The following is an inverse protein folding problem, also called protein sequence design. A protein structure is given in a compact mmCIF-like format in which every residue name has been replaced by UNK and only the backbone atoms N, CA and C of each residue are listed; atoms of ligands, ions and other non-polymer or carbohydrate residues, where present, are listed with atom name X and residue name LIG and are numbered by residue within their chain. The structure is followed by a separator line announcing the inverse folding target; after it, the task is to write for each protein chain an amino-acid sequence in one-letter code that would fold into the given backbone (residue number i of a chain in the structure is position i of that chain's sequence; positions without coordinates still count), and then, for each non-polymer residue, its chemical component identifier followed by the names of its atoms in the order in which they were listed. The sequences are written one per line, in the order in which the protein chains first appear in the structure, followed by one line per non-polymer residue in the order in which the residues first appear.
data_IF_324996332158
#
_entry.id   IF_324996332158
#
_cell.length_a   1.000
_cell.length_b   1.000
_cell.length_c   1.000
_cell.angle_alpha   90.00
_cell.angle_beta   90.00
_cell.angle_gamma   90.00
#
_symmetry.space_group_name_H-M   'P 1'
#
loop_
_entity.id
_entity.type
_entity.pdbx_description
1 polymer ?
#
# COMPACT_ATOMS: atom_id res chain seq x y z
N UNK A 1 -2.44 -19.25 -45.71
CA UNK A 1 -3.03 -18.63 -44.79
C UNK A 1 -3.51 -19.33 -43.37
N UNK A 2 -3.37 -20.32 -43.15
CA UNK A 2 -3.73 -21.17 -41.75
C UNK A 2 -2.80 -20.98 -40.91
N UNK A 3 -1.50 -21.30 -41.47
CA UNK A 3 -0.39 -21.27 -40.67
C UNK A 3 0.02 -19.84 -39.12
N UNK A 4 -0.22 -18.91 -40.39
CA UNK A 4 -0.40 -17.45 -39.55
C UNK A 4 -1.44 -17.12 -38.76
N UNK A 5 -2.46 -17.69 -38.81
CA UNK A 5 -3.61 -17.12 -37.80
C UNK A 5 -3.18 -18.55 -36.83
N UNK A 6 -2.37 -19.24 -36.47
CA UNK A 6 -2.54 -20.40 -35.02
C UNK A 6 -1.04 -19.49 -34.57
N UNK A 7 -0.01 -18.82 -35.36
CA UNK A 7 1.02 -18.16 -34.20
C UNK A 7 0.07 -17.07 -33.51
N UNK A 8 -0.71 -16.76 -34.03
CA UNK A 8 -1.47 -15.29 -33.68
C UNK A 8 -2.28 -15.57 -32.12
N UNK A 9 -2.80 -16.77 -32.67
CA UNK A 9 -3.75 -17.06 -30.99
C UNK A 9 -2.93 -18.06 -29.87
N UNK A 10 -1.72 -18.15 -30.21
CA UNK A 10 -0.59 -19.07 -29.09
C UNK A 10 -0.54 -17.73 -28.78
N UNK A 11 0.16 -16.43 -29.38
CA UNK A 11 0.90 -15.32 -28.25
C UNK A 11 -0.21 -14.77 -27.54
N UNK A 12 -1.63 -13.96 -27.96
CA UNK A 12 -2.58 -13.64 -27.21
C UNK A 12 -3.03 -14.61 -26.16
N UNK A 13 -2.84 -16.11 -26.13
CA UNK A 13 -2.81 -16.98 -24.83
C UNK A 13 -1.50 -16.76 -23.64
N UNK A 14 -0.81 -16.11 -24.30
CA UNK A 14 0.11 -16.22 -23.40
C UNK A 14 0.09 -14.77 -22.33
N UNK A 15 -0.45 -13.76 -22.50
CA UNK A 15 -0.99 -12.64 -22.08
C UNK A 15 -2.19 -12.87 -20.64
N UNK A 16 -3.16 -14.10 -21.01
CA UNK A 16 -3.91 -14.40 -20.10
C UNK A 16 -3.67 -14.77 -18.43
N UNK A 17 -2.71 -15.08 -18.02
CA UNK A 17 -1.68 -15.78 -16.87
C UNK A 17 -1.53 -14.53 -16.25
N UNK A 18 -1.46 -13.44 -15.73
CA UNK A 18 -1.96 -12.52 -15.46
C UNK A 18 -2.98 -12.48 -14.23
N UNK A 19 -3.30 -13.44 -12.65
CA UNK A 19 -3.93 -12.83 -12.04
C UNK A 19 -4.08 -11.39 -11.98
N UNK A 20 -5.30 -11.39 -11.98
CA UNK A 20 -5.93 -9.73 -12.24
C UNK A 20 -6.08 -9.31 -10.53
N UNK A 21 -4.17 -9.03 -10.40
CA UNK A 21 -3.89 -8.60 -8.90
C UNK A 21 -4.19 -7.38 -8.40
N UNK A 22 -5.00 -6.22 -9.53
CA UNK A 22 -5.20 -4.86 -9.41
C UNK A 22 -6.96 -5.48 -8.55
N UNK A 23 -7.21 -4.29 -7.93
CA UNK A 23 -8.57 -3.95 -6.70
C UNK A 23 -7.96 -3.82 -5.59
N UNK A 24 -9.43 -4.06 -4.62
CA UNK A 24 -9.08 -3.49 -3.02
C UNK A 24 -8.87 -5.28 -2.39
N UNK A 25 -7.96 -4.89 -1.21
CA UNK A 25 -7.81 -5.73 -0.39
C UNK A 25 -8.02 -5.33 1.15
N UNK A 26 -8.64 -5.83 2.00
CA UNK A 26 -8.64 -5.46 3.22
C UNK A 26 -7.71 -6.91 4.21
N UNK A 27 -7.50 -5.74 5.42
CA UNK A 27 -7.23 -7.39 6.44
C UNK A 27 -7.68 -7.08 7.60
N UNK A 28 -7.92 -7.45 8.79
CA UNK A 28 -8.52 -7.07 10.16
C UNK A 28 -7.83 -5.96 10.17
N UNK A 29 -8.47 -5.08 11.34
CA UNK A 29 -8.23 -4.16 11.92
C UNK A 29 -8.03 -2.72 11.22
N UNK A 30 -8.65 -2.23 9.92
CA UNK A 30 -8.53 -0.88 9.65
C UNK A 30 -7.85 -1.05 8.83
N UNK A 31 -7.03 -2.37 8.29
CA UNK A 31 -5.84 -2.07 7.23
C UNK A 31 -6.55 -2.49 5.73
N UNK A 32 -6.57 -1.74 4.93
CA UNK A 32 -6.55 -1.52 3.29
C UNK A 32 -5.49 -1.55 2.29
N UNK A 33 -5.67 -2.15 1.31
CA UNK A 33 -4.26 -2.38 0.31
C UNK A 33 -5.11 -1.90 -1.16
N UNK A 34 -5.05 -1.33 -1.74
CA UNK A 34 -5.55 -1.15 -3.37
C UNK A 34 -4.14 -0.89 -4.32
N UNK A 35 -4.88 -1.86 -5.30
CA UNK A 35 -3.63 -2.37 -6.13
C UNK A 35 -4.04 -1.46 -7.45
N UNK A 36 -3.79 -0.57 -8.46
CA UNK A 36 -4.59 0.44 -9.00
C UNK A 36 -3.58 -0.62 -10.29
N UNK A 37 -4.30 -0.36 -11.50
CA UNK A 37 -4.19 -1.15 -12.74
C UNK A 37 -3.22 -0.04 -13.29
N UNK A 38 -2.41 0.93 -12.88
CA UNK A 38 -1.02 1.51 -13.21
C UNK A 38 0.07 1.23 -12.48
N UNK A 39 -0.44 0.48 -11.46
CA UNK A 39 0.94 -0.02 -10.90
C UNK A 39 0.83 0.69 -10.08
N UNK A 40 0.19 1.53 -9.61
CA UNK A 40 0.41 2.11 -7.83
C UNK A 40 -0.33 1.85 -6.89
N UNK A 41 -0.15 1.66 -6.04
CA UNK A 41 -0.58 1.18 -4.90
C UNK A 41 -1.28 2.42 -3.95
N UNK A 42 -2.31 2.30 -2.46
CA UNK A 42 -2.57 2.77 -1.34
C UNK A 42 -3.00 1.63 -0.64
N UNK A 43 -1.89 1.99 0.17
CA UNK A 43 -2.13 1.93 1.59
C UNK A 43 -3.07 2.38 2.43
N UNK A 44 -3.95 1.92 3.48
CA UNK A 44 -4.57 2.67 4.58
C UNK A 44 -4.91 1.85 5.97
N UNK A 45 -4.56 2.20 6.56
CA UNK A 45 -4.42 1.90 8.32
C UNK A 45 -5.52 3.20 8.89
N UNK A 46 -6.80 2.83 9.34
CA UNK A 46 -7.87 3.82 10.25
C UNK A 46 -8.21 3.02 11.55
N UNK A 47 -8.46 3.58 12.81
CA UNK A 47 -8.74 3.23 13.61
C UNK A 47 -8.90 4.50 14.61
N UNK A 48 -10.47 4.54 14.62
CA UNK A 48 -10.79 5.62 15.47
C UNK A 48 -10.95 7.09 14.64
N UNK A 49 -9.81 8.03 15.90
CA UNK A 49 -9.70 9.32 15.62
C UNK A 49 -8.41 8.79 14.64
N UNK A 50 -7.70 7.96 14.46
CA UNK A 50 -6.27 7.81 13.76
C UNK A 50 -6.30 7.27 13.01
N UNK A 51 -5.73 7.46 11.95
CA UNK A 51 -5.18 6.89 10.45
C UNK A 51 -3.73 6.97 10.12
N UNK A 52 -3.08 6.31 8.99
CA UNK A 52 -1.76 6.56 8.30
C UNK A 52 -2.67 5.73 7.35
N UNK A 53 -2.23 7.15 6.02
CA UNK A 53 -1.84 6.43 4.57
C UNK A 53 -0.40 6.28 4.04
N UNK A 54 -0.13 5.62 3.13
CA UNK A 54 1.10 4.86 2.23
C UNK A 54 0.65 4.79 1.02
N UNK A 55 1.32 5.46 -0.05
CA UNK A 55 1.30 5.33 -1.54
C UNK A 55 2.60 4.98 -2.35
N UNK A 56 2.84 4.62 -3.30
CA UNK A 56 3.68 4.19 -3.96
C UNK A 56 3.70 3.55 -5.23
N UNK A 57 4.34 2.31 -5.93
CA UNK A 57 4.66 1.22 -7.15
C UNK A 57 4.65 0.34 -6.58
N UNK A 58 3.89 -0.75 -7.04
CA UNK A 58 3.69 -1.91 -6.90
C UNK A 58 4.57 -2.69 -7.88
N UNK A 59 4.86 -4.30 -7.56
CA UNK A 59 5.70 -5.08 -8.84
C UNK A 59 5.34 -6.41 -8.59
N UNK A 60 5.26 -7.29 -9.53
CA UNK A 60 5.54 -8.94 -9.21
C UNK A 60 6.29 -9.23 -9.50
N UNK A 61 6.76 -10.31 -8.77
CA UNK A 61 8.06 -11.29 -9.63
C UNK A 61 7.38 -12.71 -8.98
N UNK A 62 7.23 -13.81 -9.54
CA UNK A 62 6.75 -14.96 -9.35
C UNK A 62 5.14 -14.75 -8.48
N UNK A 63 5.80 -15.59 -7.35
CA UNK A 63 4.41 -15.48 -6.44
C UNK A 63 5.19 -14.14 -5.23
N UNK A 64 5.50 -13.33 -5.17
CA UNK A 64 6.46 -12.02 -4.72
C UNK A 64 5.10 -10.94 -5.02
N UNK A 65 4.53 -10.00 -4.76
CA UNK A 65 4.24 -8.62 -4.50
C UNK A 65 5.09 -8.04 -3.66
N UNK A 66 5.61 -7.28 -4.68
CA UNK A 66 6.91 -5.95 -3.99
C UNK A 66 5.94 -4.54 -3.96
N UNK A 67 5.95 -3.98 -2.56
CA UNK A 67 5.28 -2.60 -2.62
C UNK A 67 6.93 -1.42 -2.12
N UNK A 68 6.95 -0.75 -3.14
CA UNK A 68 8.10 0.41 -3.56
C UNK A 68 7.33 1.97 -2.77
N UNK A 69 7.56 2.47 -1.76
CA UNK A 69 6.75 3.33 -0.94
C UNK A 69 7.51 4.80 -1.76
N UNK A 70 6.75 5.66 -1.76
CA UNK A 70 7.23 6.66 -2.47
C UNK A 70 6.37 7.56 -1.81
N UNK A 71 7.25 8.28 -0.70
CA UNK A 71 6.22 9.26 -0.22
C UNK A 71 6.36 11.17 -1.06
N UNK A 72 5.24 11.86 -0.44
CA UNK A 72 4.33 12.95 -0.96
C UNK A 72 5.21 13.79 0.02
N UNK A 73 5.81 14.73 -0.48
CA UNK A 73 6.59 16.19 0.08
C UNK A 73 5.75 17.55 0.29
N UNK A 74 5.86 18.12 0.74
CA UNK A 74 5.07 19.97 1.04
C UNK A 74 6.25 20.49 1.26
N UNK A 75 6.35 21.59 0.53
CA UNK A 75 7.48 22.89 0.69
C UNK A 75 6.78 23.44 2.14
N UNK A 76 7.78 23.37 3.04
CA UNK A 76 7.48 24.42 4.02
C UNK A 76 8.37 25.43 3.59
N UNK A 77 7.54 26.70 3.74
CA UNK A 77 7.77 28.59 4.06
C UNK A 77 7.96 28.67 5.18
N UNK A 78 9.11 29.48 5.87
CA UNK A 78 9.30 30.15 7.13
C UNK A 78 10.16 31.44 6.43
N UNK A 79 9.36 32.70 7.53
CA UNK A 79 10.02 33.99 7.16
C UNK A 79 11.27 33.57 7.89
N UNK A 80 12.58 34.55 6.67
CA UNK A 80 13.93 34.63 7.09
C UNK A 80 14.56 33.35 6.95
N UNK A 81 13.59 32.25 6.76
CA UNK A 81 14.46 30.94 6.50
C UNK A 81 14.46 30.43 5.32
N UNK A 82 15.06 29.08 4.73
CA UNK A 82 14.92 28.72 3.44
C UNK A 82 14.13 28.00 3.06
N UNK A 83 12.84 27.62 2.18
CA UNK A 83 12.24 26.45 2.43
C UNK A 83 12.90 24.84 2.53
N UNK A 84 12.13 24.05 3.13
CA UNK A 84 12.23 22.93 3.67
C UNK A 84 11.39 21.85 3.11
N UNK A 85 11.72 20.87 3.17
CA UNK A 85 10.92 19.65 2.62
C UNK A 85 10.20 19.05 3.67
N UNK A 86 9.07 18.79 3.77
CA UNK A 86 8.38 17.71 5.31
C UNK A 86 7.24 16.42 4.50
N UNK A 87 7.25 15.37 5.21
CA UNK A 87 5.93 14.70 4.62
C UNK A 87 4.66 15.06 4.58
N UNK A 88 3.76 15.38 3.30
CA UNK A 88 2.64 15.60 3.48
C UNK A 88 1.58 14.52 3.97
N UNK A 89 0.32 15.77 4.64
CA UNK A 89 -0.31 15.17 5.23
C UNK A 89 -1.61 14.60 4.27
N UNK A 90 -1.58 14.99 3.19
CA UNK A 90 -2.50 14.30 1.77
C UNK A 90 -1.23 13.78 1.15
N UNK A 91 -2.27 13.18 0.02
CA UNK A 91 -1.40 12.69 -1.29
C UNK A 91 -1.56 13.76 -2.54
N UNK A 92 -1.45 15.10 -1.90
CA UNK A 92 -0.93 16.25 -2.61
C UNK A 92 0.58 17.06 -2.27
N UNK A 93 1.18 17.76 -3.04
CA UNK A 93 2.51 17.92 -2.51
C UNK A 93 1.83 19.91 -2.99
N UNK A 94 1.80 20.40 -1.62
CA UNK A 94 1.26 21.63 -1.16
C UNK A 94 2.73 22.64 -0.64
N UNK A 95 2.37 23.95 -0.89
CA UNK A 95 3.20 24.87 0.11
C UNK A 95 2.38 25.23 1.65
N UNK A 96 3.27 24.94 2.36
CA UNK A 96 2.64 24.87 3.59
C UNK A 96 3.17 25.98 4.62
N UNK A 97 3.00 26.88 5.13
CA UNK A 97 3.28 27.32 6.71
C UNK A 97 3.76 26.05 7.99
N UNK A 98 4.27 27.27 8.92
CA UNK A 98 4.83 26.84 10.03
C UNK A 98 3.29 26.49 10.78
N UNK A 99 2.48 26.93 11.08
CA UNK A 99 1.10 27.17 11.63
C UNK A 99 0.60 25.08 11.23
N UNK A 100 0.13 25.56 9.94
CA UNK A 100 0.15 24.05 9.35
C UNK A 100 0.57 22.87 9.56
N UNK A 101 2.12 22.96 9.39
CA UNK A 101 2.58 21.97 9.73
C UNK A 101 2.25 21.19 11.07
N UNK A 102 2.42 22.16 12.28
CA UNK A 102 1.87 21.48 13.86
C UNK A 102 0.38 21.33 13.62
N UNK A 103 -0.33 21.64 12.96
CA UNK A 103 -1.83 20.84 13.06
C UNK A 103 -1.39 20.30 12.59
N UNK A 104 -0.81 19.83 11.33
CA UNK A 104 -0.66 18.50 10.69
C UNK A 104 -0.25 17.20 11.55
N UNK A 105 0.85 17.61 12.09
CA UNK A 105 1.41 17.05 13.41
C UNK A 105 0.90 16.80 14.57
N UNK A 106 -0.12 17.65 15.02
CA UNK A 106 -0.94 16.81 15.98
C UNK A 106 -2.60 16.45 15.53
N UNK A 107 -2.34 16.13 14.01
CA UNK A 107 -3.73 15.51 13.82
C UNK A 107 -3.51 13.83 13.77
N UNK A 108 -4.64 13.11 14.03
CA UNK A 108 -4.80 11.92 14.20
C UNK A 108 -4.29 10.98 13.07
N UNK A 109 -4.09 11.98 11.88
CA UNK A 109 -3.46 10.99 10.70
C UNK A 109 -2.82 11.43 9.59
N UNK A 110 -2.52 10.77 8.54
CA UNK A 110 -1.29 11.73 7.98
C UNK A 110 -0.39 10.48 7.17
N UNK A 111 0.57 10.40 6.36
CA UNK A 111 1.44 9.88 5.59
C UNK A 111 2.28 8.89 6.41
N UNK A 112 2.52 7.63 6.17
CA UNK A 112 3.53 6.89 7.07
C UNK A 112 3.51 6.72 8.41
N UNK A 113 2.31 7.16 9.36
CA UNK A 113 2.28 7.46 10.87
C UNK A 113 2.16 5.61 11.40
N UNK A 114 1.87 5.01 10.50
CA UNK A 114 1.53 3.63 10.73
C UNK A 114 2.46 2.52 10.00
N UNK A 115 3.80 3.02 9.32
CA UNK A 115 4.11 1.82 7.82
C UNK A 115 4.72 0.52 8.48
N UNK A 116 4.96 0.43 10.10
CA UNK A 116 5.74 -0.59 9.95
C UNK A 116 4.47 -1.58 10.46
N UNK A 117 3.13 -1.32 9.98
CA UNK A 117 2.06 -2.30 9.80
C UNK A 117 1.99 -2.88 8.50
N UNK A 118 2.22 -1.91 7.80
CA UNK A 118 2.38 -2.76 6.15
C UNK A 118 4.23 -3.66 6.02
N UNK A 119 4.57 -4.56 5.17
CA UNK A 119 5.39 -5.11 4.37
C UNK A 119 6.04 -4.39 3.31
N UNK A 120 7.11 -4.55 2.67
CA UNK A 120 7.43 -4.24 1.73
C UNK A 120 7.24 -4.89 0.26
N UNK A 121 6.88 -6.31 1.08
CA UNK A 121 7.09 -7.46 0.01
C UNK A 121 5.48 -8.47 0.63
N UNK A 122 4.85 -8.92 -0.25
CA UNK A 122 3.67 -9.95 0.19
C UNK A 122 3.79 -11.18 -0.84
N UNK A 123 3.41 -12.33 0.23
CA UNK A 123 3.36 -13.28 -0.66
C UNK A 123 1.69 -13.84 -1.46
N UNK A 124 1.31 -14.24 -2.59
CA UNK A 124 0.71 -13.83 -3.45
C UNK A 124 -0.16 -15.66 -3.21
N UNK A 125 -0.82 -15.70 -2.90
CA UNK A 125 -1.59 -17.36 -2.31
C UNK A 125 -2.92 -17.02 -2.62
N UNK A 126 -3.49 -17.82 -3.85
CA UNK A 126 -5.54 -17.10 -4.36
C UNK A 126 -5.42 -15.81 -4.26
N UNK A 127 -6.56 -15.64 -3.93
CA UNK A 127 -7.14 -14.38 -3.96
C UNK A 127 -6.28 -13.69 -2.79
N UNK A 128 -5.50 -14.19 -1.89
CA UNK A 128 -4.94 -13.82 -0.47
C UNK A 128 -3.78 -13.36 -0.61
N UNK A 129 -3.45 -11.83 0.20
CA UNK A 129 -1.62 -11.46 0.15
C UNK A 129 -1.34 -11.65 1.66
N UNK A 130 -0.28 -12.46 1.99
CA UNK A 130 0.28 -12.51 2.31
C UNK A 130 1.63 -11.92 3.75
N UNK A 131 1.30 -10.82 4.75
CA UNK A 131 2.64 -9.85 4.65
C UNK A 131 3.86 -11.18 5.24
N UNK A 132 4.99 -10.49 4.25
CA UNK A 132 6.44 -10.83 4.43
C UNK A 132 7.57 -10.61 5.43
N UNK A 133 7.99 -11.13 6.15
CA UNK A 133 9.27 -10.61 6.76
C UNK A 133 10.61 -9.96 6.18
N UNK A 134 11.20 -9.45 6.63
CA UNK A 134 12.35 -8.70 5.94
C UNK A 134 13.42 -9.94 5.09
N UNK A 135 13.62 -11.11 6.10
CA UNK A 135 13.97 -12.16 5.73
C UNK A 135 13.24 -12.86 4.99
N UNK A 136 12.26 -12.30 4.09
CA UNK A 136 11.70 -13.50 2.97
C UNK A 136 10.37 -14.29 3.43
N UNK A 137 10.34 -14.60 4.54
CA UNK A 137 9.28 -15.55 5.10
C UNK A 137 7.71 -15.29 5.19
N UNK A 138 6.57 -16.02 5.05
CA UNK A 138 5.46 -15.18 5.24
C UNK A 138 5.70 -15.33 7.24
N UNK A 139 4.85 -14.04 7.68
CA UNK A 139 4.40 -13.60 8.41
C UNK A 139 2.78 -14.45 8.86
N UNK A 140 3.34 -15.61 9.82
CA UNK A 140 2.30 -16.79 10.39
C UNK A 140 1.57 -16.08 11.91
N UNK A 141 1.81 -15.06 11.78
CA UNK A 141 1.35 -14.38 13.18
C UNK A 141 -0.21 -13.95 13.18
N UNK A 142 -0.81 -14.16 14.63
CA UNK A 142 -1.99 -13.65 14.35
C UNK A 142 -2.09 -12.40 15.03
N UNK A 143 -2.79 -11.40 15.42
CA UNK A 143 -2.96 -10.37 15.96
C UNK A 143 -4.01 -10.03 16.48
N UNK A 144 -4.36 -9.42 17.92
CA UNK A 144 -5.94 -9.51 18.65
C UNK A 144 -5.72 -7.98 18.70
N UNK A 145 -7.20 -7.45 18.83
CA UNK A 145 -7.86 -6.02 18.72
C UNK A 145 -7.25 -6.02 20.30
N UNK A 146 -7.69 -4.54 20.46
CA UNK A 146 -7.11 -4.10 21.98
C UNK A 146 -8.77 -3.82 22.72
N UNK A 147 -9.75 -4.28 21.91
CA UNK A 147 -10.91 -4.72 22.72
C UNK A 147 -11.61 -6.17 22.79
N UNK A 148 -11.41 -7.43 21.67
CA UNK A 148 -10.85 -8.37 21.87
C UNK A 148 -9.84 -9.19 21.54
N UNK A 149 -9.32 -10.32 22.57
CA UNK A 149 -8.85 -11.20 22.97
C UNK A 149 -9.09 -12.12 21.57
N UNK A 150 -9.20 -12.22 20.51
CA UNK A 150 -9.44 -13.02 19.14
C UNK A 150 -8.65 -12.66 18.43
N UNK A 151 -7.64 -13.66 18.06
CA UNK A 151 -6.88 -13.55 17.40
C UNK A 151 -7.14 -13.72 15.89
N UNK A 152 -6.97 -13.00 15.18
CA UNK A 152 -7.09 -12.54 13.62
C UNK A 152 -5.58 -12.89 12.78
N UNK A 153 -5.95 -13.39 11.60
CA UNK A 153 -4.80 -13.73 10.62
C UNK A 153 -4.24 -12.41 9.88
N UNK A 154 -2.89 -12.38 9.75
CA UNK A 154 -2.13 -11.18 9.21
C UNK A 154 -2.13 -10.91 7.90
N UNK A 155 -3.21 -11.31 6.97
CA UNK A 155 -3.38 -11.72 5.64
C UNK A 155 -4.23 -10.63 4.52
N UNK A 156 -4.17 -10.15 3.76
CA UNK A 156 -4.91 -9.37 3.18
C UNK A 156 -5.68 -10.23 2.16
N UNK A 157 -7.35 -10.00 1.91
CA UNK A 157 -8.47 -10.68 1.68
C UNK A 157 -9.54 -10.00 0.79
N UNK A 158 -9.29 -9.90 -0.88
CA UNK A 158 -10.10 -9.39 -1.79
C UNK A 158 -11.22 -9.02 -1.48
N UNK A 159 -11.90 -7.55 -1.65
CA UNK A 159 -12.85 -7.09 -1.59
C UNK A 159 -13.52 -7.73 -3.24
N UNK A 160 -14.60 -8.21 -3.50
CA UNK A 160 -15.48 -8.33 -4.17
C UNK A 160 -16.28 -6.76 -4.76
#
# INVERSE_FOLDING_TARGET
MKLTTISLLTIISLSSWGQNLTGTYNAYYGHSLELRPDSTFRYEWKFDLASSWTTGQWRVSGKKLYLNIKNVYDTLTREGKPDSLVLSSDEKSNRIKGEELVVNLISGGGQNRNVDRITDRLSIKGKRLYLMSKTGQVLRTKESGIWDRRKRPTYYFRVE
#
